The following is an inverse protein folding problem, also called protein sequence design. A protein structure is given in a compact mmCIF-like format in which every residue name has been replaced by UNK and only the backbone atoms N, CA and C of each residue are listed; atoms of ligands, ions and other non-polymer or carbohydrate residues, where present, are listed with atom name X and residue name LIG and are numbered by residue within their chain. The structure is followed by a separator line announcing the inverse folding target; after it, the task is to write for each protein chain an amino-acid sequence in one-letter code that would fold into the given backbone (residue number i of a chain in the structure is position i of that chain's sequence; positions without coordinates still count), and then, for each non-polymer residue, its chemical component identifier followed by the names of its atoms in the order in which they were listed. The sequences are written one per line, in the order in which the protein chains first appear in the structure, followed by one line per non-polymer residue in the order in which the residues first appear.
data_IF_372691348638
#
_entry.id   IF_372691348638
#
_cell.length_a   1.000
_cell.length_b   1.000
_cell.length_c   1.000
_cell.angle_alpha   90.00
_cell.angle_beta   90.00
_cell.angle_gamma   90.00
#
_symmetry.space_group_name_H-M   'P 1'
#
loop_
_entity.id
_entity.type
_entity.pdbx_description
1 polymer ?
#
# COMPACT_ATOMS: atom_id res chain seq x y z
N UNK A 1 58.24 2.36 -19.00
CA UNK A 1 57.66 2.36 -20.61
C UNK A 1 56.48 2.00 -21.19
N UNK A 2 55.39 2.87 -21.17
CA UNK A 2 54.42 3.04 -21.49
C UNK A 2 54.72 2.57 -23.02
N UNK A 3 53.50 2.39 -24.37
CA UNK A 3 52.52 3.11 -24.63
C UNK A 3 51.04 2.24 -23.88
N UNK A 4 49.78 2.92 -24.03
CA UNK A 4 48.60 3.34 -24.53
C UNK A 4 48.19 2.63 -25.99
N UNK A 5 47.04 2.06 -25.24
CA UNK A 5 46.30 2.35 -26.38
C UNK A 5 44.45 2.95 -25.59
N UNK A 6 44.45 4.20 -25.68
CA UNK A 6 43.15 4.45 -26.06
C UNK A 6 41.98 4.37 -26.61
N UNK A 7 40.77 3.69 -26.73
CA UNK A 7 39.35 3.95 -27.13
C UNK A 7 38.77 3.53 -26.89
N UNK A 8 37.44 4.68 -26.33
CA UNK A 8 36.02 5.09 -25.97
C UNK A 8 35.31 4.26 -27.09
N UNK A 9 34.32 3.79 -26.21
CA UNK A 9 33.15 3.76 -26.68
C UNK A 9 31.80 4.03 -25.91
N UNK A 10 31.08 4.97 -25.25
CA UNK A 10 29.85 4.65 -25.46
C UNK A 10 29.35 4.02 -23.99
N UNK A 11 29.77 4.48 -23.09
CA UNK A 11 28.84 4.16 -22.03
C UNK A 11 27.84 5.62 -22.58
N UNK A 12 26.73 5.26 -22.92
CA UNK A 12 25.16 5.81 -23.07
C UNK A 12 24.92 6.28 -21.90
N UNK A 13 24.77 7.74 -21.60
CA UNK A 13 24.02 7.53 -20.35
C UNK A 13 23.02 6.85 -20.40
N UNK A 14 22.56 6.23 -19.08
CA UNK A 14 21.12 6.04 -18.83
C UNK A 14 20.13 6.92 -18.92
N UNK A 15 19.79 7.27 -20.09
CA UNK A 15 18.48 8.09 -20.05
C UNK A 15 17.48 8.49 -19.35
N UNK A 16 17.69 8.72 -18.10
CA UNK A 16 16.62 8.31 -17.17
C UNK A 16 15.13 8.21 -17.65
N UNK A 17 14.59 7.38 -17.35
CA UNK A 17 13.13 7.44 -17.86
C UNK A 17 12.57 8.19 -16.77
N UNK A 18 12.63 9.74 -16.96
CA UNK A 18 11.63 10.63 -16.50
C UNK A 18 10.42 10.55 -17.45
N UNK A 19 9.68 9.48 -16.99
CA UNK A 19 8.09 8.89 -17.51
C UNK A 19 7.69 10.50 -16.96
N UNK A 20 6.40 11.04 -18.16
CA UNK A 20 6.26 12.33 -17.31
C UNK A 20 5.07 12.26 -15.89
N UNK A 21 5.65 11.50 -15.27
CA UNK A 21 5.41 11.76 -13.33
C UNK A 21 6.03 12.99 -12.94
N UNK A 22 5.15 13.83 -12.48
CA UNK A 22 5.43 15.07 -11.33
C UNK A 22 5.81 14.22 -10.17
N UNK A 23 7.05 14.12 -10.08
CA UNK A 23 7.74 13.46 -8.53
C UNK A 23 7.48 14.22 -7.55
N UNK A 24 7.46 15.53 -7.85
CA UNK A 24 6.89 16.20 -6.50
C UNK A 24 5.20 15.82 -6.20
N UNK A 25 4.44 15.68 -6.86
CA UNK A 25 2.87 15.51 -6.61
C UNK A 25 2.76 14.39 -5.94
N UNK A 26 3.51 13.01 -6.82
CA UNK A 26 4.15 11.79 -6.38
C UNK A 26 4.28 11.59 -5.15
N UNK A 27 5.29 12.23 -4.77
CA UNK A 27 5.51 12.22 -3.34
C UNK A 27 4.74 12.80 -2.38
N UNK A 28 3.75 13.70 -2.73
CA UNK A 28 3.09 14.02 -1.82
C UNK A 28 1.90 13.86 -1.89
N UNK A 29 1.20 12.82 -2.41
CA UNK A 29 0.28 11.84 -2.59
C UNK A 29 0.86 10.54 -1.70
N UNK A 30 1.94 10.46 -1.79
CA UNK A 30 2.25 9.45 -1.18
C UNK A 30 2.32 9.54 0.39
N UNK A 31 2.75 10.88 0.45
CA UNK A 31 3.48 11.14 2.20
C UNK A 31 1.76 11.07 3.17
N UNK A 32 0.79 11.30 2.52
CA UNK A 32 -1.06 11.60 2.46
C UNK A 32 -1.33 9.62 3.03
N UNK A 33 -1.12 9.16 1.94
CA UNK A 33 -1.47 7.51 1.87
C UNK A 33 -0.35 7.16 2.98
N UNK A 34 0.54 7.20 3.24
CA UNK A 34 1.45 6.78 4.06
C UNK A 34 1.46 6.75 5.64
N UNK A 35 1.38 7.73 5.93
CA UNK A 35 0.71 8.05 7.54
C UNK A 35 0.07 7.07 7.90
N UNK A 36 -1.46 6.79 6.94
CA UNK A 36 -2.66 6.24 7.21
C UNK A 36 -2.58 4.83 7.05
N UNK A 37 -1.08 3.98 7.02
CA UNK A 37 -0.81 2.71 6.26
C UNK A 37 -1.11 2.46 5.42
N UNK A 38 -1.78 2.88 4.44
CA UNK A 38 -1.95 2.32 2.96
C UNK A 38 -3.42 1.89 2.80
N UNK A 39 -3.86 1.72 3.80
CA UNK A 39 -5.31 0.55 4.29
C UNK A 39 -6.22 0.76 3.79
N UNK A 40 -7.00 -0.24 3.12
CA UNK A 40 -8.39 -0.24 3.16
C UNK A 40 -9.21 0.73 3.96
N UNK A 41 -8.59 0.89 5.45
CA UNK A 41 -9.25 1.82 6.47
C UNK A 41 -9.49 3.46 5.85
N UNK A 42 -8.95 3.49 4.83
CA UNK A 42 -9.27 5.26 3.84
C UNK A 42 -10.21 5.00 3.29
N UNK A 43 -10.92 4.06 2.66
CA UNK A 43 -12.07 3.67 2.06
C UNK A 43 -13.39 4.12 3.08
N UNK A 44 -14.10 3.54 3.58
CA UNK A 44 -14.46 4.45 4.73
C UNK A 44 -15.10 5.82 4.79
N UNK A 45 -13.32 6.49 5.49
CA UNK A 45 -13.11 7.80 5.27
C UNK A 45 -13.86 8.59 3.62
N UNK A 46 -13.10 8.04 2.88
CA UNK A 46 -13.50 8.84 0.99
C UNK A 46 -15.31 8.72 0.94
N UNK A 47 -15.77 7.12 1.34
CA UNK A 47 -16.94 6.93 0.89
C UNK A 47 -17.90 7.99 2.07
N UNK A 48 -17.53 8.15 2.59
CA UNK A 48 -18.22 9.20 3.92
C UNK A 48 -18.58 10.42 3.26
N UNK A 49 -17.40 11.04 2.86
CA UNK A 49 -16.86 12.40 2.42
C UNK A 49 -16.78 12.00 1.09
N UNK A 50 -17.71 11.15 -0.10
CA UNK A 50 -17.96 11.19 -1.68
C UNK A 50 -18.21 12.45 -1.97
N UNK A 51 -19.14 13.33 -1.72
CA UNK A 51 -19.71 14.19 -2.02
C UNK A 51 -18.92 15.51 -2.16
N UNK A 52 -18.05 16.02 -0.79
CA UNK A 52 -17.27 17.07 -0.37
C UNK A 52 -16.08 17.00 -1.04
N UNK A 53 -15.66 15.39 -1.43
CA UNK A 53 -14.54 15.45 -2.45
C UNK A 53 -15.14 15.69 -3.81
N UNK A 54 -15.81 15.28 -4.41
CA UNK A 54 -16.71 15.49 -5.68
C UNK A 54 -16.50 14.59 -6.33
N UNK A 55 -16.91 13.15 -5.45
CA UNK A 55 -16.69 12.36 -6.43
C UNK A 55 -17.75 12.11 -7.75
N UNK A 56 -17.58 11.32 -8.43
CA UNK A 56 -18.25 11.61 -9.94
C UNK A 56 -19.31 9.83 -9.88
N UNK A 57 -20.33 9.55 -10.05
CA UNK A 57 -21.10 8.53 -9.87
C UNK A 57 -20.10 6.85 -10.20
N UNK A 58 -19.35 7.13 -11.40
CA UNK A 58 -18.39 6.03 -11.99
C UNK A 58 -17.61 5.75 -11.05
N UNK A 59 -16.86 6.91 -10.60
CA UNK A 59 -15.78 6.97 -9.46
C UNK A 59 -16.04 6.00 -7.63
N UNK A 60 -17.37 6.57 -7.46
CA UNK A 60 -18.16 5.88 -6.57
C UNK A 60 -18.17 4.63 -6.45
N UNK A 61 -18.63 3.85 -7.91
CA UNK A 61 -19.13 2.79 -8.82
C UNK A 61 -17.68 1.51 -8.28
N UNK A 62 -16.24 2.05 -8.75
CA UNK A 62 -15.11 1.74 -9.19
C UNK A 62 -14.65 1.54 -7.08
N UNK A 63 -14.97 2.36 -6.34
CA UNK A 63 -14.89 2.03 -5.09
C UNK A 63 -15.14 0.93 -4.80
N UNK A 64 -16.96 1.05 -4.79
CA UNK A 64 -17.68 0.06 -4.13
C UNK A 64 -17.28 -1.41 -4.66
N UNK A 65 -17.05 -1.59 -6.31
CA UNK A 65 -16.77 -2.90 -6.66
C UNK A 65 -15.12 -3.24 -5.97
N UNK A 66 -14.25 -2.64 -5.92
CA UNK A 66 -13.11 -2.35 -5.30
C UNK A 66 -13.77 -3.41 -3.74
N UNK A 67 -14.20 -2.53 -2.79
CA UNK A 67 -14.60 -3.05 -1.90
C UNK A 67 -15.30 -4.13 -1.76
N UNK A 68 -16.19 -4.70 -2.46
CA UNK A 68 -17.03 -5.60 -2.36
C UNK A 68 -16.54 -7.13 -2.95
N UNK A 69 -15.25 -6.88 -3.75
CA UNK A 69 -14.54 -8.24 -3.95
C UNK A 69 -13.25 -7.55 -2.69
N UNK A 70 -12.90 -7.18 -2.55
CA UNK A 70 -11.32 -7.29 -1.10
C UNK A 70 -11.79 -7.34 -0.06
N UNK A 71 -12.90 -6.86 0.80
CA UNK A 71 -13.40 -6.54 1.93
C UNK A 71 -13.15 -7.60 2.84
N UNK A 72 -14.29 -8.47 2.73
CA UNK A 72 -14.42 -9.77 3.19
C UNK A 72 -13.02 -10.81 2.95
N UNK A 73 -12.44 -10.66 1.94
CA UNK A 73 -11.02 -11.16 1.99
C UNK A 73 -9.89 -11.02 3.03
N UNK A 74 -9.70 -9.84 2.92
CA UNK A 74 -9.20 -8.73 3.86
C UNK A 74 -8.96 -9.42 5.40
N UNK A 75 -10.52 -9.08 5.66
CA UNK A 75 -11.18 -9.41 7.07
C UNK A 75 -10.58 -10.83 7.20
N UNK A 76 -10.38 -11.99 6.52
CA UNK A 76 -10.75 -13.13 6.78
C UNK A 76 -9.20 -13.17 6.80
N UNK A 77 -8.46 -12.66 6.10
CA UNK A 77 -6.67 -12.90 6.05
C UNK A 77 -6.30 -11.96 7.39
N UNK A 78 -7.04 -11.61 7.59
CA UNK A 78 -6.55 -10.50 9.38
C UNK A 78 -6.81 -11.40 10.04
N UNK A 79 -7.90 -11.77 10.19
CA UNK A 79 -8.11 -12.79 11.30
C UNK A 79 -7.60 -14.44 11.41
N UNK A 80 -7.09 -14.94 10.33
CA UNK A 80 -6.39 -15.75 10.13
C UNK A 80 -4.55 -15.32 10.61
N UNK A 81 -4.11 -14.29 10.56
CA UNK A 81 -3.12 -14.08 11.07
C UNK A 81 -2.93 -14.00 12.61
N UNK A 82 -4.34 -13.40 13.17
CA UNK A 82 -4.13 -13.17 14.68
C UNK A 82 -4.56 -14.79 15.00
N UNK A 83 -4.90 -15.43 14.40
CA UNK A 83 -5.21 -17.18 15.07
C UNK A 83 -3.64 -18.01 14.70
N UNK A 84 -2.92 -17.82 13.41
CA UNK A 84 -1.83 -18.17 13.44
C UNK A 84 -1.09 -17.92 14.16
N UNK A 85 -1.13 -16.64 15.35
CA UNK A 85 -0.23 -16.08 16.13
C UNK A 85 -0.18 -16.42 17.50
N UNK A 86 -1.66 -16.70 17.69
CA UNK A 86 -1.98 -17.15 18.71
C UNK A 86 -1.46 -18.63 19.12
N UNK A 87 -1.82 -19.76 17.97
CA UNK A 87 -1.50 -21.02 17.50
C UNK A 87 0.41 -21.24 17.91
N UNK A 88 1.13 -20.32 16.99
CA UNK A 88 2.58 -19.91 17.26
C UNK A 88 3.30 -20.02 18.38
N UNK A 89 2.14 -18.91 19.58
CA UNK A 89 2.88 -18.63 20.80
C UNK A 89 2.39 -19.73 21.55
N UNK A 90 1.29 -20.50 21.62
CA UNK A 90 1.05 -21.94 22.33
C UNK A 90 1.76 -22.99 21.54
N UNK A 91 2.47 -23.50 20.85
CA UNK A 91 3.12 -24.41 20.86
C UNK A 91 4.76 -24.04 20.86
N UNK A 92 5.45 -22.88 20.62
CA UNK A 92 6.45 -22.30 21.30
C UNK A 92 6.43 -22.21 22.66
N UNK A 93 5.87 -22.67 23.48
CA UNK A 93 5.82 -23.07 24.66
C UNK A 93 6.15 -24.30 25.50
N UNK A 94 5.83 -25.33 24.19
CA UNK A 94 5.59 -26.74 24.76
C UNK A 94 7.20 -27.31 24.15
N UNK A 95 8.00 -27.59 25.09
CA UNK A 95 9.03 -28.06 24.65
C UNK A 95 9.56 -29.20 23.90
N UNK A 96 8.53 -29.65 23.48
CA UNK A 96 8.49 -30.93 22.73
C UNK A 96 8.61 -30.94 21.51
N UNK A 97 8.11 -28.91 20.71
CA UNK A 97 7.86 -28.68 19.68
C UNK A 97 9.53 -28.28 18.98
N UNK A 98 9.18 -28.76 17.96
CA UNK A 98 10.81 -29.01 17.30
C UNK A 98 10.83 -27.44 16.37
N UNK A 99 11.97 -26.82 16.66
CA UNK A 99 11.87 -25.67 16.15
C UNK A 99 11.68 -25.53 14.07
N UNK A 100 12.07 -26.91 13.24
CA UNK A 100 11.51 -26.46 11.75
C UNK A 100 9.78 -26.28 11.99
N UNK A 101 8.83 -26.79 12.98
CA UNK A 101 7.07 -26.70 13.31
C UNK A 101 7.32 -25.30 13.03
N UNK A 102 8.32 -24.33 14.52
CA UNK A 102 7.82 -22.43 14.32
C UNK A 102 8.24 -22.60 13.45
N UNK A 103 9.89 -22.71 12.60
CA UNK A 103 9.58 -21.66 11.61
C UNK A 103 8.93 -22.27 10.24
N UNK A 104 8.24 -22.80 10.34
CA UNK A 104 7.09 -23.38 9.58
C UNK A 104 6.01 -22.25 9.67
N UNK A 105 5.53 -22.75 10.77
CA UNK A 105 4.50 -21.36 11.12
C UNK A 105 4.50 -19.83 10.99
N UNK A 106 6.18 -19.87 11.21
CA UNK A 106 6.45 -18.37 11.01
C UNK A 106 6.41 -18.12 9.43
N UNK A 107 6.65 -18.82 9.19
CA UNK A 107 6.57 -18.73 7.28
C UNK A 107 5.29 -18.31 6.82
N UNK A 108 4.41 -19.33 7.56
CA UNK A 108 2.48 -18.82 7.32
C UNK A 108 2.36 -17.75 7.36
N UNK A 109 2.45 -17.52 8.45
CA UNK A 109 2.00 -15.52 9.13
C UNK A 109 2.78 -14.96 8.42
N UNK A 110 4.29 -14.86 7.96
CA UNK A 110 4.97 -13.82 6.44
C UNK A 110 4.03 -14.39 5.61
N UNK A 111 3.09 -15.11 4.42
CA UNK A 111 2.37 -15.55 3.78
C UNK A 111 1.54 -14.68 3.76
N UNK A 112 0.63 -14.68 4.77
CA UNK A 112 -0.32 -13.99 5.19
C UNK A 112 -0.52 -12.58 5.23
N UNK A 113 0.75 -12.23 5.59
CA UNK A 113 1.27 -10.76 6.10
C UNK A 113 1.64 -10.39 4.92
N UNK A 114 2.00 -10.68 3.41
CA UNK A 114 2.15 -10.35 1.97
C UNK A 114 1.43 -10.72 1.88
N UNK A 115 0.11 -10.86 2.16
CA UNK A 115 -1.69 -11.39 1.45
C UNK A 115 -1.85 -9.96 1.70
N UNK A 116 -2.50 -9.89 3.15
CA UNK A 116 -2.67 -8.04 3.64
C UNK A 116 -2.05 -7.31 2.93
N UNK A 117 -0.72 -7.03 2.67
CA UNK A 117 -0.12 -5.80 2.13
C UNK A 117 -0.53 -5.63 0.07
N UNK A 118 -0.79 -6.84 -0.15
CA UNK A 118 -1.76 -7.37 -1.51
C UNK A 118 -2.72 -6.15 -1.63
N UNK A 119 -3.70 -6.48 -0.88
CA UNK A 119 -5.36 -6.22 -1.06
C UNK A 119 -4.74 -4.56 -0.44
N UNK A 120 -3.82 -3.77 0.35
CA UNK A 120 -3.32 -2.90 0.78
C UNK A 120 -2.87 -1.78 -0.23
N UNK A 121 -2.14 -2.37 -1.25
CA UNK A 121 -1.26 -1.80 -2.61
C UNK A 121 -2.21 -1.40 -3.09
N UNK A 122 -3.52 -2.56 -3.84
CA UNK A 122 -4.41 -2.64 -4.63
C UNK A 122 -5.62 -1.53 -4.46
N UNK A 123 -5.72 -1.48 -2.86
CA UNK A 123 -6.15 -0.38 -2.27
C UNK A 123 -5.54 1.30 -2.56
N UNK A 124 -4.14 1.77 -1.88
CA UNK A 124 -3.74 2.58 -2.40
C UNK A 124 -3.98 2.92 -4.10
N UNK A 125 -3.57 1.55 -4.59
CA UNK A 125 -3.58 2.17 -6.36
C UNK A 125 -4.65 2.67 -6.91
N UNK A 126 -5.91 1.39 -6.82
CA UNK A 126 -7.38 2.28 -6.41
C UNK A 126 -7.62 4.13 -6.64
N UNK A 127 -7.43 4.38 -5.33
CA UNK A 127 -7.39 5.88 -5.16
C UNK A 127 -6.70 6.53 -6.26
N UNK A 128 -5.06 6.04 -5.97
CA UNK A 128 -4.34 7.00 -7.06
C UNK A 128 -4.86 6.98 -8.49
N UNK A 129 -5.33 6.24 -9.21
CA UNK A 129 -5.99 5.83 -10.43
C UNK A 129 -7.03 6.28 -10.58
N UNK A 130 -8.03 6.89 -9.79
CA UNK A 130 -9.37 7.10 -9.53
C UNK A 130 -9.58 8.92 -9.57
N UNK A 131 -8.69 9.61 -8.53
CA UNK A 131 -8.81 10.77 -7.91
C UNK A 131 -8.12 11.71 -9.36
N UNK A 132 -8.83 12.69 -9.50
CA UNK A 132 -8.04 13.76 -10.35
C UNK A 132 -7.35 14.44 -9.28
N UNK A 133 -7.24 15.49 -9.90
CA UNK A 133 -5.98 16.45 -9.39
C UNK A 133 -7.03 17.54 -7.88
N UNK A 134 -7.98 18.20 -8.27
CA UNK A 134 -9.06 19.00 -7.81
C UNK A 134 -9.40 17.90 -6.05
N UNK A 135 -9.79 16.71 -6.43
CA UNK A 135 -10.14 15.64 -5.89
C UNK A 135 -9.28 15.49 -4.70
N UNK A 136 -8.02 15.49 -5.28
CA UNK A 136 -6.62 15.36 -4.41
C UNK A 136 -6.49 16.26 -3.57
N UNK A 137 -6.71 17.74 -3.64
CA UNK A 137 -7.10 18.85 -2.91
C UNK A 137 -7.98 18.66 -1.77
N UNK A 138 -9.50 18.07 -2.55
CA UNK A 138 -10.64 18.14 -1.44
C UNK A 138 -9.92 17.25 -0.56
N UNK A 139 -9.93 15.82 -0.64
CA UNK A 139 -9.01 15.32 -0.10
C UNK A 139 -8.26 14.93 1.00
N UNK A 140 -7.16 16.18 1.02
CA UNK A 140 -6.06 16.73 1.76
C UNK A 140 -7.11 17.26 2.98
N UNK A 141 -8.41 18.42 2.70
CA UNK A 141 -8.63 18.91 3.71
C UNK A 141 -9.36 18.04 4.37
N UNK A 142 -10.32 16.99 4.11
CA UNK A 142 -10.79 16.06 4.77
C UNK A 142 -9.77 15.10 5.86
N UNK A 143 -8.32 15.10 5.25
CA UNK A 143 -7.63 14.38 6.17
C UNK A 143 -7.04 15.28 7.89
N UNK A 144 -6.98 16.53 6.78
CA UNK A 144 -6.72 17.44 8.06
C UNK A 144 -8.13 17.45 8.83
N UNK A 145 -8.71 17.85 8.33
CA UNK A 145 -10.49 17.79 9.51
C UNK A 145 -10.27 16.80 10.79
N UNK A 146 -9.88 15.75 9.87
CA UNK A 146 -9.93 14.29 10.29
C UNK A 146 -8.82 14.12 11.34
N UNK A 147 -8.06 14.68 11.59
CA UNK A 147 -6.23 15.40 12.58
C UNK A 147 -5.49 14.77 11.62
N UNK A 148 -5.53 14.50 10.69
CA UNK A 148 -4.55 13.64 10.39
C UNK A 148 -3.56 14.74 9.72
N UNK A 149 -2.14 14.43 10.79
CA UNK A 149 -0.98 15.79 10.42
C UNK A 149 -0.10 15.68 8.99
N UNK A 150 -0.63 15.82 8.15
CA UNK A 150 0.42 15.76 6.72
C UNK A 150 1.36 16.27 6.56
N UNK A 151 2.78 15.60 5.99
CA UNK A 151 4.05 16.55 5.97
C UNK A 151 4.11 17.84 4.86
N UNK A 152 4.02 18.52 5.36
CA UNK A 152 4.24 20.10 4.84
C UNK A 152 5.53 19.77 3.24
#
# INVERSE_FOLDING_TARGET
MLPLLASSSEQQGAASASDGIDWEVARQRMSMLSQMGFHPFLMPLIMENRDAIGLENEQIKTFRAWRSKNRVPLIHTMNEIIRARAEFQRIALNPKTREEVLYAKQEEIFRLHRKVLKYQLSCRRNILDTFDNEQWDNFRFILTENGYVLDE
#
